data_IF_617338523229
#
_entry.id   IF_617338523229
#
_cell.length_a   1.000
_cell.length_b   1.000
_cell.length_c   1.000
_cell.angle_alpha   90.00
_cell.angle_beta   90.00
_cell.angle_gamma   90.00
#
_symmetry.space_group_name_H-M   'P 1'
#
loop_
_entity.id
_entity.type
_entity.pdbx_description
1 polymer ?
#
# COMPACT_ATOMS: atom_id res chain seq x y z
N UNK A 1 -18.34 11.43 5.94
CA UNK A 1 -18.54 10.75 7.13
C UNK A 1 -17.63 10.25 8.07
N UNK A 2 -16.34 10.03 7.55
CA UNK A 2 -15.30 9.81 8.60
C UNK A 2 -14.48 10.94 9.40
N UNK A 3 -14.02 10.91 10.21
CA UNK A 3 -13.04 12.23 10.44
C UNK A 3 -11.42 11.74 11.11
N UNK A 4 -10.29 12.49 10.94
CA UNK A 4 -9.35 11.96 11.17
C UNK A 4 -9.08 13.05 12.23
N UNK A 5 -8.39 12.23 13.51
CA UNK A 5 -8.07 13.36 14.88
C UNK A 5 -6.74 12.85 15.05
N UNK A 6 -5.75 13.68 15.64
CA UNK A 6 -4.76 13.40 16.54
C UNK A 6 -5.07 13.08 17.94
N UNK A 7 -4.60 12.43 19.26
CA UNK A 7 -4.98 12.50 20.25
C UNK A 7 -3.86 11.15 21.19
N UNK A 8 -3.96 11.93 22.23
CA UNK A 8 -2.94 11.33 23.28
C UNK A 8 -3.49 9.69 24.05
N UNK A 9 -3.52 8.70 24.36
CA UNK A 9 -3.70 7.71 25.14
C UNK A 9 -2.85 7.40 25.75
N UNK A 10 -2.51 6.99 26.83
CA UNK A 10 -1.60 6.81 28.10
C UNK A 10 -0.13 7.10 27.94
N UNK A 11 -0.12 8.80 27.68
CA UNK A 11 0.70 9.69 27.19
C UNK A 11 1.52 9.24 25.78
N UNK A 12 0.81 8.18 24.96
CA UNK A 12 1.24 8.25 23.65
C UNK A 12 0.37 8.48 22.96
N UNK A 13 0.95 9.16 21.56
CA UNK A 13 0.49 9.75 21.03
C UNK A 13 -0.53 8.84 19.95
N UNK A 14 -1.66 9.39 19.30
CA UNK A 14 -2.71 8.00 18.83
C UNK A 14 -3.49 8.85 18.04
N UNK A 15 -3.57 7.98 16.84
CA UNK A 15 -4.44 8.68 15.67
C UNK A 15 -5.92 7.85 15.88
N UNK A 16 -7.21 9.18 16.11
CA UNK A 16 -8.54 8.78 16.08
C UNK A 16 -9.31 8.81 14.84
N UNK A 17 -9.71 7.65 14.43
CA UNK A 17 -10.92 7.41 12.78
C UNK A 17 -12.36 7.35 13.66
N UNK A 18 -13.12 8.68 13.93
CA UNK A 18 -14.50 8.89 14.24
C UNK A 18 -15.73 9.05 13.35
N UNK A 19 -16.33 7.73 13.72
CA UNK A 19 -17.56 7.77 12.55
C UNK A 19 -18.45 8.61 13.27
N UNK A 20 -19.13 9.65 12.15
CA UNK A 20 -20.02 10.59 13.06
C UNK A 20 -21.70 9.50 12.80
N UNK A 21 -22.23 10.24 13.83
CA UNK A 21 -23.23 9.41 13.67
C UNK A 21 -24.55 9.96 13.01
N UNK A 22 -24.53 11.27 12.58
CA UNK A 22 -25.78 11.47 11.53
C UNK A 22 -25.39 10.83 10.44
N UNK A 23 -24.65 10.23 9.88
CA UNK A 23 -24.38 9.38 9.14
C UNK A 23 -24.10 7.94 9.07
N UNK A 24 -24.70 7.17 10.79
CA UNK A 24 -24.26 5.71 10.29
C UNK A 24 -25.52 4.99 10.22
N UNK A 25 -25.55 4.61 8.59
CA UNK A 25 -26.38 3.95 7.77
C UNK A 25 -26.33 2.32 8.50
N UNK A 26 -26.11 1.52 7.43
CA UNK A 26 -26.29 -0.24 7.96
C UNK A 26 -24.96 -0.69 7.42
N UNK A 27 -24.61 0.05 6.43
CA UNK A 27 -23.11 -0.16 5.99
C UNK A 27 -21.86 0.58 6.48
N UNK A 28 -22.38 1.49 7.14
CA UNK A 28 -20.98 2.17 8.04
C UNK A 28 -20.74 1.32 9.37
N UNK A 29 -22.30 1.33 9.93
CA UNK A 29 -22.05 0.04 11.04
C UNK A 29 -21.15 -0.87 10.43
N UNK A 30 -21.69 -1.77 9.44
CA UNK A 30 -20.95 -2.90 9.27
C UNK A 30 -19.25 -2.97 9.10
N UNK A 31 -18.73 -1.71 7.98
CA UNK A 31 -17.64 -1.77 7.67
C UNK A 31 -16.97 -1.09 9.41
N UNK A 32 -17.57 -0.30 10.20
CA UNK A 32 -17.08 -0.50 11.70
C UNK A 32 -16.61 -1.19 12.01
N UNK A 33 -18.04 -2.35 12.44
CA UNK A 33 -17.71 -3.56 12.71
C UNK A 33 -16.75 -4.72 12.34
N UNK A 34 -16.33 -4.55 10.75
CA UNK A 34 -15.71 -5.53 10.20
C UNK A 34 -14.41 -5.00 10.52
N UNK A 35 -13.84 -3.62 10.06
CA UNK A 35 -12.55 -2.71 10.66
C UNK A 35 -12.22 -3.17 12.23
N UNK A 36 -12.87 -3.26 13.29
CA UNK A 36 -12.12 -3.18 14.32
C UNK A 36 -12.00 -4.85 14.41
N UNK A 37 -13.16 -6.08 14.03
CA UNK A 37 -12.52 -6.71 13.80
C UNK A 37 -11.63 -8.24 13.49
N UNK A 38 -11.23 -7.07 12.46
CA UNK A 38 -10.03 -7.07 11.78
C UNK A 38 -8.90 -6.56 12.56
N UNK A 39 -8.94 -5.49 12.82
CA UNK A 39 -7.49 -4.74 13.41
C UNK A 39 -7.39 -5.43 14.80
N UNK A 40 -8.54 -5.70 15.49
CA UNK A 40 -7.91 -6.60 16.28
C UNK A 40 -7.41 -8.10 16.44
N UNK A 41 -7.44 -8.41 15.40
CA UNK A 41 -6.48 -9.66 14.94
C UNK A 41 -4.96 -9.99 14.84
N UNK A 42 -5.06 -8.51 14.07
CA UNK A 42 -3.12 -8.35 13.40
C UNK A 42 -2.30 -7.37 14.44
N UNK A 43 -1.46 -8.21 14.32
CA UNK A 43 0.00 -7.71 15.03
C UNK A 43 1.13 -7.94 13.87
N UNK A 44 1.51 -6.85 13.33
CA UNK A 44 3.16 -6.76 12.43
C UNK A 44 3.67 -5.70 12.17
N UNK A 45 4.74 -5.24 12.68
CA UNK A 45 5.75 -4.60 12.48
C UNK A 45 5.11 -3.68 11.21
N UNK A 46 4.78 -4.00 10.57
CA UNK A 46 4.33 -3.31 8.80
C UNK A 46 2.42 -3.40 9.08
N UNK A 47 2.39 -3.73 9.35
CA UNK A 47 0.26 -3.38 10.01
C UNK A 47 0.47 -2.32 11.21
N UNK A 48 -0.39 -1.13 10.77
CA UNK A 48 -1.03 -0.17 11.84
C UNK A 48 -1.61 -0.85 13.09
N UNK A 49 -1.07 -0.75 13.64
CA UNK A 49 -1.10 -1.37 14.96
C UNK A 49 -2.54 -0.86 16.00
N UNK A 50 -3.84 -1.91 16.30
CA UNK A 50 -4.89 -1.55 16.72
C UNK A 50 -4.52 -1.10 18.13
N UNK A 51 -5.35 -0.04 19.03
CA UNK A 51 -5.05 0.39 20.27
C UNK A 51 -6.24 0.03 21.20
N UNK A 52 -7.53 0.45 20.03
CA UNK A 52 -8.83 0.65 20.82
C UNK A 52 -10.28 0.85 19.92
N UNK A 53 -11.15 0.59 20.54
CA UNK A 53 -12.44 1.51 19.80
C UNK A 53 -13.12 1.64 20.71
N UNK A 54 -14.15 3.17 20.15
CA UNK A 54 -15.07 2.84 21.57
C UNK A 54 -16.57 2.74 19.94
N UNK A 55 -17.22 1.90 20.90
CA UNK A 55 -18.39 0.70 20.23
C UNK A 55 -19.85 1.01 20.88
N UNK A 56 -19.88 2.70 21.66
CA UNK A 56 -20.96 3.25 22.33
C UNK A 56 -21.36 4.28 21.62
N UNK A 57 -22.71 4.09 20.99
CA UNK A 57 -23.21 5.58 20.29
C UNK A 57 -23.24 6.70 21.48
N UNK A 58 -23.26 8.30 20.87
CA UNK A 58 -22.65 8.36 19.47
C UNK A 58 -21.45 8.57 19.23
N UNK A 59 -20.32 7.72 19.80
CA UNK A 59 -19.19 8.00 19.97
C UNK A 59 -18.40 7.17 19.25
N UNK A 60 -18.53 6.62 17.92
CA UNK A 60 -18.09 5.46 17.27
C UNK A 60 -16.62 5.98 16.78
N UNK A 61 -15.45 5.39 17.27
CA UNK A 61 -14.10 5.40 16.82
C UNK A 61 -13.17 4.47 16.84
N UNK A 62 -12.41 4.12 16.29
CA UNK A 62 -11.00 3.31 15.96
C UNK A 62 -9.82 4.51 16.61
N UNK A 63 -9.31 3.40 17.53
CA UNK A 63 -8.09 4.27 17.93
C UNK A 63 -6.46 3.58 17.71
N UNK A 64 -5.55 3.73 16.86
CA UNK A 64 -4.24 2.99 16.43
C UNK A 64 -3.29 4.07 16.80
N UNK A 65 -2.12 3.40 16.77
CA UNK A 65 -0.74 3.99 16.78
C UNK A 65 -0.69 5.49 16.16
N UNK A 66 -0.20 6.66 16.25
CA UNK A 66 -0.11 7.65 15.28
C UNK A 66 1.27 7.54 14.43
N UNK A 67 0.77 7.54 13.05
CA UNK A 67 1.88 7.72 12.13
C UNK A 67 2.18 8.82 12.18
N UNK A 68 3.37 9.52 12.37
CA UNK A 68 4.05 10.98 12.79
C UNK A 68 4.24 11.38 10.94
N UNK A 69 4.73 10.44 10.15
CA UNK A 69 5.53 11.10 8.90
C UNK A 69 4.03 11.59 7.53
N UNK A 70 3.26 10.67 8.19
CA UNK A 70 1.72 11.11 7.27
C UNK A 70 1.68 9.35 6.05
N UNK A 71 0.80 10.02 5.11
CA UNK A 71 0.66 8.94 4.23
C UNK A 71 1.62 9.12 3.08
N UNK A 72 2.29 8.11 2.49
CA UNK A 72 2.97 7.82 1.48
C UNK A 72 2.42 8.83 -0.34
N UNK A 73 1.08 8.69 -0.09
CA UNK A 73 0.33 9.54 -1.05
C UNK A 73 0.85 11.62 -0.69
N UNK A 74 0.95 11.45 0.33
CA UNK A 74 1.16 12.77 0.87
C UNK A 74 3.45 13.59 0.29
N UNK A 75 3.40 12.45 0.57
CA UNK A 75 4.73 12.26 0.37
C UNK A 75 5.42 12.60 -1.36
N UNK A 76 4.48 11.94 -2.09
CA UNK A 76 4.49 11.57 -3.51
C UNK A 76 4.11 13.14 -4.14
N UNK A 77 2.86 13.63 -3.47
CA UNK A 77 1.84 14.24 -4.40
C UNK A 77 2.28 15.41 -3.70
N UNK A 78 1.76 15.86 -2.74
CA UNK A 78 1.68 17.19 -1.80
C UNK A 78 3.38 17.67 -1.65
N UNK A 79 3.86 16.90 -0.94
CA UNK A 79 5.62 17.57 -0.51
C UNK A 79 6.31 16.73 -1.99
N UNK A 80 6.05 16.14 -3.35
CA UNK A 80 6.42 16.17 -4.31
C UNK A 80 7.82 15.64 -4.18
N UNK A 81 8.51 14.45 -3.21
CA UNK A 81 9.72 13.77 -3.13
C UNK A 81 9.77 13.04 -3.94
N UNK A 82 10.88 12.57 -4.45
CA UNK A 82 11.31 11.75 -5.08
C UNK A 82 11.79 10.78 -4.70
N UNK A 83 11.25 9.54 -4.92
CA UNK A 83 12.12 8.59 -4.37
C UNK A 83 13.13 7.48 -5.10
N UNK A 84 14.86 7.46 -4.36
CA UNK A 84 15.74 6.73 -5.33
C UNK A 84 15.29 5.35 -5.18
N UNK A 85 15.81 4.67 -5.93
CA UNK A 85 15.79 3.11 -5.62
C UNK A 85 15.68 2.52 -4.79
N UNK A 86 16.51 2.83 -3.91
CA UNK A 86 17.02 2.51 -2.14
C UNK A 86 16.14 2.31 -1.73
N UNK A 87 15.25 3.64 -1.27
CA UNK A 87 14.07 4.02 -0.63
C UNK A 87 12.74 3.68 -1.03
N UNK A 88 12.51 3.87 -2.78
CA UNK A 88 11.21 3.04 -3.11
C UNK A 88 11.37 1.29 -2.81
N UNK A 89 12.75 0.66 -2.87
CA UNK A 89 12.90 -0.75 -2.46
C UNK A 89 12.46 -0.92 -0.95
N UNK A 90 12.82 -0.08 0.01
CA UNK A 90 12.80 -0.15 1.23
C UNK A 90 11.37 0.05 1.80
N UNK A 91 10.37 0.85 0.92
CA UNK A 91 8.77 1.10 0.94
C UNK A 91 8.20 -0.15 0.56
N UNK A 92 8.61 -0.66 -0.75
CA UNK A 92 7.90 -1.80 -1.44
C UNK A 92 8.30 -2.87 -0.47
N UNK A 93 9.26 -3.01 0.09
CA UNK A 93 9.29 -4.64 0.95
C UNK A 93 8.43 -4.35 2.27
N UNK A 94 8.64 -3.82 3.01
CA UNK A 94 7.85 -3.35 4.08
C UNK A 94 6.58 -3.04 3.83
N UNK A 95 6.11 -2.75 3.00
CA UNK A 95 4.66 -3.26 2.18
C UNK A 95 4.25 -4.67 2.11
N UNK A 96 5.30 -5.02 1.36
CA UNK A 96 5.43 -6.70 0.94
C UNK A 96 5.34 -7.60 2.45
N UNK A 97 5.97 -6.96 3.27
CA UNK A 97 6.39 -7.71 4.46
C UNK A 97 4.65 -8.10 5.11
N UNK A 98 3.81 -6.49 5.23
CA UNK A 98 2.60 -6.70 5.79
C UNK A 98 1.78 -6.91 5.33
N UNK A 99 1.53 -6.95 3.71
CA UNK A 99 0.59 -8.01 2.66
C UNK A 99 1.06 -9.62 3.06
N UNK A 100 1.79 -9.90 2.87
CA UNK A 100 2.12 -11.16 2.89
C UNK A 100 1.48 -11.62 4.23
N UNK A 101 1.99 -10.66 5.49
CA UNK A 101 1.53 -11.11 7.23
C UNK A 101 -0.40 -11.48 6.72
N UNK A 102 -1.02 -9.87 6.10
CA UNK A 102 -2.38 -10.36 6.00
C UNK A 102 -2.54 -11.26 5.39
N UNK A 103 -2.08 -11.69 3.92
CA UNK A 103 -2.39 -12.79 3.68
C UNK A 103 -2.05 -14.50 4.27
N UNK A 104 -1.50 -14.40 4.38
CA UNK A 104 -1.10 -15.37 5.42
C UNK A 104 -1.96 -15.76 6.73
N UNK A 105 -2.79 -14.49 7.04
CA UNK A 105 -3.93 -15.17 8.27
C UNK A 105 -5.55 -14.39 7.12
N UNK A 106 -5.41 -14.85 6.00
CA UNK A 106 -6.65 -14.76 5.29
C UNK A 106 -7.35 -13.43 4.94
N UNK A 107 -6.74 -12.13 5.15
CA UNK A 107 -7.24 -11.29 5.05
C UNK A 107 -6.38 -10.28 3.55
N UNK A 108 -8.01 -9.96 3.38
CA UNK A 108 -7.81 -9.16 1.71
C UNK A 108 -8.14 -7.90 2.30
N UNK A 109 -7.18 -7.37 1.53
CA UNK A 109 -7.06 -5.36 1.95
C UNK A 109 -8.14 -4.67 1.24
N UNK A 110 -7.97 -5.20 0.04
CA UNK A 110 -9.54 -4.21 -1.10
C UNK A 110 -8.45 -2.84 -1.45
N UNK A 111 -7.54 -2.12 -0.84
CA UNK A 111 -7.69 -0.82 -0.87
C UNK A 111 -6.04 0.05 -1.14
N UNK A 112 -5.21 -1.29 -1.25
CA UNK A 112 -4.02 -1.15 -1.32
C UNK A 112 -3.74 -0.08 -2.37
N UNK A 113 -2.97 1.02 -1.58
CA UNK A 113 -3.14 2.57 -2.50
C UNK A 113 -1.70 3.41 -1.41
N UNK A 114 -1.33 3.94 -2.21
CA UNK A 114 -0.30 5.32 -1.57
C UNK A 114 -0.57 5.75 -0.28
N UNK A 115 -1.92 6.11 -0.25
CA UNK A 115 -2.96 6.87 0.51
C UNK A 115 -3.19 6.19 2.30
N UNK A 116 -2.91 5.06 2.11
CA UNK A 116 -2.92 3.87 2.93
C UNK A 116 -1.64 3.12 3.08
N UNK A 117 -0.80 3.84 2.92
CA UNK A 117 -0.26 3.60 3.73
C UNK A 117 1.17 4.59 4.50
N UNK A 118 1.25 4.52 5.61
CA UNK A 118 1.62 5.27 6.58
C UNK A 118 2.91 5.09 7.26
N UNK A 119 4.05 6.18 7.14
CA UNK A 119 4.98 6.32 7.89
C UNK A 119 5.01 6.49 9.27
N UNK A 120 5.72 6.07 10.14
CA UNK A 120 5.82 6.10 11.44
C UNK A 120 7.35 7.28 11.47
N UNK A 121 7.70 7.85 12.90
CA UNK A 121 8.93 8.01 12.73
C UNK A 121 10.22 7.79 12.58
N UNK A 122 10.56 6.46 12.66
CA UNK A 122 11.55 5.89 12.06
C UNK A 122 11.85 5.26 10.57
N UNK A 123 10.80 5.82 10.27
CA UNK A 123 10.95 5.95 8.42
C UNK A 123 10.24 4.59 8.28
N UNK A 124 9.94 3.26 9.19
CA UNK A 124 8.92 2.61 8.49
C UNK A 124 7.72 2.70 8.12
N UNK A 125 7.22 2.07 7.29
CA UNK A 125 6.22 1.92 6.54
C UNK A 125 5.27 0.72 6.65
N UNK A 126 4.21 1.44 7.31
CA UNK A 126 3.02 0.19 7.37
C UNK A 126 1.74 0.65 6.76
N UNK A 127 1.14 -0.43 6.31
CA UNK A 127 -0.46 -1.06 5.78
C UNK A 127 -1.38 -0.03 6.87
N UNK A 128 -2.35 0.30 6.44
CA UNK A 128 -3.33 1.01 7.23
C UNK A 128 -4.90 0.90 6.55
N UNK A 129 -5.96 1.32 7.12
CA UNK A 129 -7.45 1.91 6.91
C UNK A 129 -7.95 -0.03 5.73
N UNK A 130 -8.27 -0.80 6.88
CA UNK A 130 -8.96 -1.75 7.13
C UNK A 130 -10.67 -1.73 6.43
N UNK A 131 -11.39 -0.31 6.26
CA UNK A 131 -12.57 -0.03 6.00
C UNK A 131 -13.51 -0.96 5.09
N UNK A 132 -12.59 -1.51 4.60
CA UNK A 132 -13.01 -2.23 3.28
C UNK A 132 -12.39 -3.70 3.42
N UNK A 133 -11.79 -4.20 4.09
CA UNK A 133 -10.86 -5.30 4.24
C UNK A 133 -11.87 -6.17 4.94
N UNK A 134 -11.53 -7.31 4.15
CA UNK A 134 -12.06 -8.35 4.42
C UNK A 134 -11.40 -9.93 4.55
N UNK A 135 -12.16 -10.71 5.81
CA UNK A 135 -11.48 -12.23 5.85
C UNK A 135 -12.02 -13.27 4.67
N UNK A 136 -11.46 -13.80 4.43
CA UNK A 136 -11.67 -14.51 2.54
C UNK A 136 -12.34 -15.58 3.53
N UNK A 137 -13.91 -14.98 3.13
CA UNK A 137 -15.45 -15.69 3.56
C UNK A 137 -15.99 -15.76 2.10
N UNK A 138 -16.97 -16.96 1.29
CA UNK A 138 -17.37 -17.09 -0.24
C UNK A 138 -18.52 -15.75 -0.37
N UNK A 139 -18.50 -15.27 -0.22
CA UNK A 139 -19.67 -14.75 0.15
C UNK A 139 -19.63 -12.79 -1.17
N UNK A 140 -20.00 -13.53 -2.03
CA UNK A 140 -19.42 -12.19 -3.27
C UNK A 140 -20.38 -11.19 -3.87
N UNK A 141 -20.82 -9.87 -2.54
CA UNK A 141 -21.31 -8.67 -2.90
C UNK A 141 -20.56 -7.67 -2.24
N UNK A 142 -20.20 -6.73 -3.09
CA UNK A 142 -19.37 -5.79 -3.05
C UNK A 142 -19.96 -4.39 -3.85
N UNK A 143 -19.94 -3.36 -3.29
CA UNK A 143 -19.95 -1.70 -3.46
C UNK A 143 -18.71 -1.23 -3.85
N UNK A 144 -18.23 -0.73 -4.86
CA UNK A 144 -17.09 0.04 -5.13
C UNK A 144 -17.37 1.38 -4.72
N UNK A 145 -16.13 2.13 -4.00
CA UNK A 145 -16.47 3.90 -4.20
C UNK A 145 -15.80 4.49 -5.20
N UNK A 146 -15.82 6.02 -5.53
CA UNK A 146 -15.70 6.21 -6.99
C UNK A 146 -14.23 6.49 -7.06
N UNK A 147 -13.26 6.90 -5.90
CA UNK A 147 -11.98 7.49 -6.14
C UNK A 147 -10.81 6.18 -6.25
N UNK A 148 -11.39 4.70 -5.54
CA UNK A 148 -10.33 3.74 -5.63
C UNK A 148 -10.01 3.45 -7.27
N UNK A 149 -10.84 3.63 -7.98
CA UNK A 149 -10.65 2.29 -9.02
C UNK A 149 -9.40 2.54 -10.07
N UNK A 150 -8.55 3.32 -10.03
CA UNK A 150 -7.26 3.42 -10.23
C UNK A 150 -5.97 2.64 -10.21
N UNK A 151 -6.42 1.39 -8.92
CA UNK A 151 -5.54 0.54 -8.06
C UNK A 151 -6.53 -0.68 -8.02
N UNK A 152 -7.53 -0.97 -8.28
CA UNK A 152 -8.57 -2.15 -8.55
C UNK A 152 -8.41 -2.99 -9.63
N UNK A 153 -8.07 -4.40 -9.33
CA UNK A 153 -7.99 -5.25 -10.27
C UNK A 153 -9.33 -5.29 -11.05
N UNK A 154 -8.83 -5.96 -12.36
CA UNK A 154 -10.38 -5.90 -13.47
C UNK A 154 -11.67 -6.92 -12.78
N UNK A 155 -11.09 -8.10 -12.36
CA UNK A 155 -11.79 -9.02 -11.57
C UNK A 155 -12.56 -8.05 -10.62
N UNK A 156 -12.37 -7.19 -9.97
CA UNK A 156 -13.12 -6.48 -8.97
C UNK A 156 -14.01 -5.82 -9.35
N UNK A 157 -13.30 -5.02 -10.37
CA UNK A 157 -14.19 -3.80 -11.52
C UNK A 157 -15.37 -4.40 -12.14
N UNK A 158 -15.07 -5.73 -12.21
CA UNK A 158 -16.06 -6.66 -13.07
C UNK A 158 -17.02 -6.93 -12.24
N UNK A 159 -17.21 -6.79 -10.93
CA UNK A 159 -17.72 -7.83 -9.43
C UNK A 159 -17.82 -9.70 -9.77
N UNK A 160 -16.69 -9.81 -10.32
CA UNK A 160 -16.47 -11.29 -10.36
C UNK A 160 -16.01 -12.03 -9.14
N UNK A 161 -15.85 -12.76 -8.80
CA UNK A 161 -15.42 -13.95 -7.55
C UNK A 161 -13.96 -13.43 -7.81
N UNK A 162 -13.41 -13.28 -6.88
CA UNK A 162 -11.84 -12.78 -6.56
C UNK A 162 -11.06 -13.11 -5.11
N UNK A 163 -10.07 -13.19 -5.07
CA UNK A 163 -9.31 -13.87 -4.00
C UNK A 163 -7.97 -13.08 -3.80
N UNK A 164 -6.97 -13.00 -2.79
CA UNK A 164 -6.25 -12.01 -2.68
C UNK A 164 -4.94 -11.51 -3.45
N UNK A 165 -4.87 -12.50 -4.72
CA UNK A 165 -4.06 -11.71 -5.88
C UNK A 165 -4.69 -10.11 -6.28
N UNK A 166 -6.07 -10.12 -6.16
CA UNK A 166 -6.73 -8.98 -6.13
C UNK A 166 -5.65 -7.60 -5.66
N UNK A 167 -5.12 -8.13 -4.48
CA UNK A 167 -4.19 -6.70 -3.40
C UNK A 167 -2.90 -7.04 -3.86
N UNK A 168 -2.66 -8.34 -4.89
CA UNK A 168 -1.50 -8.23 -5.82
C UNK A 168 -1.23 -6.99 -7.17
N UNK A 169 -2.15 -6.73 -8.00
CA UNK A 169 -2.63 -6.29 -8.86
C UNK A 169 -2.49 -4.61 -8.48
N UNK A 170 -3.33 -4.17 -7.33
CA UNK A 170 -2.98 -2.99 -6.34
C UNK A 170 -1.80 -2.74 -6.22
N UNK A 171 -1.14 -3.46 -5.46
CA UNK A 171 0.52 -3.52 -4.84
C UNK A 171 1.35 -2.73 -6.69
N UNK A 172 1.11 -3.40 -7.56
CA UNK A 172 1.64 -3.35 -9.06
C UNK A 172 1.73 -1.82 -9.10
N UNK A 173 0.58 -1.56 -8.79
CA UNK A 173 -0.22 -0.27 -9.76
C UNK A 173 0.26 0.95 -8.28
N UNK A 174 0.25 0.76 -7.21
CA UNK A 174 0.78 1.06 -6.02
C UNK A 174 2.17 1.01 -6.08
N UNK A 175 3.38 0.51 -6.56
CA UNK A 175 4.45 0.15 -6.84
C UNK A 175 5.27 1.27 -8.21
N UNK A 176 4.27 1.18 -9.13
CA UNK A 176 4.45 2.08 -10.03
C UNK A 176 4.16 3.60 -9.78
N UNK A 177 3.15 4.14 -8.80
CA UNK A 177 3.04 5.44 -8.46
C UNK A 177 4.17 5.50 -7.17
N UNK A 178 4.76 4.88 -6.37
CA UNK A 178 6.49 5.13 -5.71
C UNK A 178 7.31 5.55 -6.63
N UNK A 179 7.71 4.51 -7.73
CA UNK A 179 8.64 5.01 -8.70
C UNK A 179 8.60 6.03 -9.54
N UNK A 180 7.24 6.40 -9.60
CA UNK A 180 6.99 7.87 -10.56
C UNK A 180 6.74 9.29 -9.93
N UNK A 181 6.10 8.92 -9.15
CA UNK A 181 5.52 9.89 -8.17
C UNK A 181 3.91 10.27 -8.82
N UNK A 182 3.94 10.14 -9.95
CA UNK A 182 2.72 10.81 -10.71
C UNK A 182 0.82 9.24 -10.27
N UNK A 183 0.23 10.45 -10.84
CA UNK A 183 -1.25 9.80 -9.96
C UNK A 183 -1.39 8.66 -11.27
N UNK A 184 -1.68 7.47 -10.49
CA UNK A 184 -2.43 6.28 -12.03
C UNK A 184 -3.15 7.08 -13.06
N UNK A 185 -2.98 6.82 -14.13
CA UNK A 185 -3.52 7.74 -15.48
C UNK A 185 -3.94 8.64 -15.05
N UNK A 186 -3.32 9.46 -14.73
CA UNK A 186 -3.69 10.86 -14.63
C UNK A 186 -4.18 11.85 -15.51
N UNK A 187 -4.24 11.40 -16.74
CA UNK A 187 -5.09 11.77 -18.22
C UNK A 187 -6.65 11.21 -17.90
N UNK A 188 -6.78 10.20 -17.31
CA UNK A 188 -8.23 9.44 -17.35
C UNK A 188 -8.97 10.14 -16.13
N UNK A 189 -10.42 9.94 -15.93
CA UNK A 189 -11.07 9.95 -14.77
C UNK A 189 -10.88 8.77 -14.48
N UNK A 190 -11.27 8.36 -12.93
CA UNK A 190 -11.22 7.24 -12.34
C UNK A 190 -11.77 6.03 -12.99
N UNK A 191 -13.36 6.50 -13.35
CA UNK A 191 -14.38 5.37 -14.16
C UNK A 191 -13.78 5.39 -15.61
N UNK A 192 -13.44 6.27 -16.43
CA UNK A 192 -12.28 5.68 -17.91
C UNK A 192 -11.47 4.87 -17.43
N UNK A 193 -10.23 5.09 -16.16
CA UNK A 193 -9.20 4.35 -16.06
C UNK A 193 -9.71 2.93 -15.86
N UNK A 194 -10.79 2.61 -15.25
CA UNK A 194 -11.19 1.42 -14.59
C UNK A 194 -11.83 0.74 -16.37
N UNK A 195 -12.60 1.50 -17.16
CA UNK A 195 -13.10 0.82 -17.80
C UNK A 195 -12.01 0.07 -19.32
N UNK A 196 -11.12 1.44 -19.52
CA UNK A 196 -9.83 0.79 -20.33
C UNK A 196 -8.82 -0.23 -19.25
N UNK A 197 -8.56 -0.36 -17.88
CA UNK A 197 -8.27 -1.55 -17.64
C UNK A 197 -8.36 -2.75 -18.03
N UNK A 198 -10.68 -2.98 -17.50
CA UNK A 198 -10.86 -3.88 -17.86
C UNK A 198 -11.13 -4.28 -19.78
N UNK A 199 -11.60 -3.38 -20.48
CA UNK A 199 -12.13 -3.43 -21.74
C UNK A 199 -10.56 -2.99 -23.08
N UNK A 200 -9.65 -2.52 -22.64
CA UNK A 200 -8.67 -2.54 -23.03
C UNK A 200 -7.16 -3.01 -22.88
N UNK A 201 -7.15 -3.77 -21.61
CA UNK A 201 -5.76 -4.07 -21.00
C UNK A 201 -4.72 -2.99 -20.72
N UNK A 202 -5.43 -1.84 -20.42
CA UNK A 202 -4.57 -0.75 -20.14
C UNK A 202 -3.64 -0.85 -18.64
N UNK A 203 -2.29 -0.71 -18.72
CA UNK A 203 -1.32 -0.59 -17.67
C UNK A 203 -0.93 1.26 -18.01
N UNK A 204 -0.49 1.42 -16.79
CA UNK A 204 0.55 2.42 -16.60
C UNK A 204 1.87 2.25 -17.22
N UNK A 205 2.27 3.16 -17.89
CA UNK A 205 3.69 2.94 -19.07
C UNK A 205 4.79 2.89 -17.82
N UNK A 206 5.61 1.96 -18.06
CA UNK A 206 6.92 2.29 -16.77
C UNK A 206 7.71 2.97 -17.87
N UNK A 207 8.66 3.76 -16.84
CA UNK A 207 9.29 4.50 -17.37
C UNK A 207 10.74 3.75 -18.09
N UNK A 208 11.57 3.84 -19.19
CA UNK A 208 12.27 3.30 -19.78
C UNK A 208 13.74 2.98 -18.95
N UNK A 209 14.22 4.14 -17.98
CA UNK A 209 14.93 3.93 -17.37
C UNK A 209 14.81 3.18 -16.21
N UNK A 210 13.77 2.51 -15.99
CA UNK A 210 13.56 1.39 -14.64
C UNK A 210 14.18 0.56 -14.62
N UNK A 211 14.93 -0.10 -13.29
CA UNK A 211 15.59 -1.47 -13.08
C UNK A 211 14.53 -2.83 -13.70
N UNK A 212 15.52 -3.11 -14.88
CA UNK A 212 14.58 -4.64 -15.14
C UNK A 212 13.73 -5.45 -14.45
N UNK A 213 14.54 -5.61 -13.44
CA UNK A 213 13.70 -6.76 -12.03
C UNK A 213 12.53 -5.99 -11.43
N UNK A 214 12.72 -4.61 -11.53
CA UNK A 214 11.39 -3.56 -11.50
C UNK A 214 10.08 -3.70 -12.50
N UNK A 215 10.93 -3.78 -13.86
CA UNK A 215 10.04 -3.96 -14.67
C UNK A 215 9.29 -5.41 -14.90
N UNK A 216 9.95 -6.43 -14.68
CA UNK A 216 9.29 -7.79 -14.56
C UNK A 216 8.47 -7.49 -13.65
N UNK A 217 8.81 -7.68 -12.75
CA UNK A 217 7.85 -7.42 -11.07
C UNK A 217 6.48 -6.72 -11.35
N UNK A 218 6.55 -5.09 -11.94
CA UNK A 218 5.53 -4.62 -12.09
C UNK A 218 4.60 -5.39 -13.47
N UNK A 219 5.19 -6.13 -14.48
CA UNK A 219 4.16 -6.86 -15.35
C UNK A 219 3.72 -8.12 -15.03
N UNK A 220 4.28 -8.82 -13.93
CA UNK A 220 3.46 -9.89 -13.10
C UNK A 220 2.77 -9.70 -12.22
N UNK A 221 3.17 -8.65 -11.29
CA UNK A 221 1.82 -7.74 -10.83
C UNK A 221 0.37 -7.15 -11.04
N UNK A 222 0.50 -7.01 -12.04
CA UNK A 222 -0.89 -6.32 -12.80
C UNK A 222 -1.20 -7.18 -13.94
N UNK A 223 -0.76 -8.51 -14.12
CA UNK A 223 -1.28 -9.61 -15.16
C UNK A 223 -2.47 -9.66 -15.15
N UNK A 224 -3.31 -9.76 -16.03
CA UNK A 224 -5.06 -10.04 -16.29
C UNK A 224 -5.33 -11.35 -15.52
N UNK A 225 -4.48 -11.97 -15.56
CA UNK A 225 -5.24 -14.01 -15.20
C UNK A 225 -4.49 -13.81 -13.77
N UNK A 226 -5.47 -13.49 -12.58
CA UNK A 226 -4.89 -13.14 -10.87
C UNK A 226 -3.91 -14.72 -10.82
N UNK A 227 -4.36 -16.14 -11.65
CA UNK A 227 -2.97 -17.15 -11.26
C UNK A 227 -1.69 -17.12 -11.82
N UNK A 228 -1.34 -15.92 -12.67
CA UNK A 228 -0.19 -15.89 -13.08
C UNK A 228 0.50 -14.69 -11.94
N UNK A 229 -0.38 -14.26 -11.49
CA UNK A 229 0.65 -12.78 -10.33
C UNK A 229 1.14 -13.69 -9.35
N UNK A 230 2.16 -13.20 -8.57
CA UNK A 230 3.05 -13.68 -7.91
C UNK A 230 1.95 -13.36 -5.94
N UNK A 231 2.75 -14.38 -5.46
CA UNK A 231 2.14 -14.34 -4.17
C UNK A 231 3.32 -13.24 -3.63
N UNK A 232 2.79 -12.50 -2.02
CA UNK A 232 3.66 -11.74 -1.73
C UNK A 232 5.09 -12.44 -1.07
N UNK A 233 4.74 -13.35 -0.67
CA UNK A 233 6.05 -14.35 -0.31
C UNK A 233 7.63 -13.79 -1.68
N UNK A 234 7.11 -14.49 -2.73
CA UNK A 234 7.81 -14.22 -3.71
C UNK A 234 7.86 -13.10 -4.34
N UNK A 235 7.33 -11.66 -3.76
CA UNK A 235 7.19 -10.24 -4.14
C UNK A 235 8.57 -10.18 -3.03
N UNK A 236 8.15 -10.27 -1.99
CA UNK A 236 9.58 -9.97 -0.98
C UNK A 236 10.45 -10.49 -1.17
N UNK A 237 10.77 -11.49 -1.44
CA UNK A 237 12.44 -12.21 -2.08
C UNK A 237 12.87 -11.51 -3.38
N UNK A 238 11.64 -10.80 -4.38
CA UNK A 238 12.39 -10.51 -5.51
C UNK A 238 13.20 -9.14 -4.73
N UNK A 239 11.88 -8.42 -4.31
CA UNK A 239 12.50 -7.70 -3.51
C UNK A 239 13.43 -6.80 -2.47
N UNK A 240 13.79 -8.07 -1.67
CA UNK A 240 15.08 -8.03 -0.67
C UNK A 240 16.27 -8.72 -1.84
N UNK A 241 16.45 -9.50 -2.27
CA UNK A 241 17.56 -9.75 -3.62
C UNK A 241 17.99 -8.70 -4.32
N UNK A 242 17.28 -7.73 -4.73
CA UNK A 242 17.20 -6.27 -5.46
C UNK A 242 17.72 -5.06 -4.20
N UNK A 243 17.49 -5.49 -3.70
CA UNK A 243 18.00 -4.07 -2.33
C UNK A 243 19.33 -4.85 -1.96
N UNK A 244 19.57 -6.04 -1.58
CA UNK A 244 21.27 -6.56 -1.60
C UNK A 244 21.78 -6.03 -3.18
N UNK A 245 21.62 -6.45 -3.94
CA UNK A 245 22.16 -5.83 -4.74
C UNK A 245 22.74 -4.06 -5.33
N UNK A 246 21.89 -3.31 -5.15
CA UNK A 246 21.92 -2.04 -5.52
C UNK A 246 22.86 -1.72 -3.96
N UNK A 247 22.48 -2.30 -3.44
CA UNK A 247 23.37 -1.93 -1.45
C UNK A 247 24.88 -2.18 -1.72
N UNK A 248 25.41 -3.19 -2.19
CA UNK A 248 26.92 -3.73 -3.22
C UNK A 248 27.34 -2.95 -4.00
N UNK A 249 26.50 -2.66 -5.06
CA UNK A 249 26.28 -1.67 -5.96
C UNK A 249 26.99 -0.38 -5.95
N UNK A 250 26.29 -0.01 -4.75
CA UNK A 250 26.74 1.45 -3.95
C UNK A 250 28.24 1.45 -3.31
N UNK A 251 28.39 0.25 -2.67
CA UNK A 251 29.52 0.36 -1.95
C UNK A 251 30.49 0.11 -3.01
N UNK A 252 30.95 -0.71 -3.98
CA UNK A 252 32.27 -0.90 -4.77
C UNK A 252 32.22 0.61 -5.23
N UNK A 253 30.71 1.12 -5.73
CA UNK A 253 31.32 2.66 -6.25
C UNK A 253 32.04 3.86 -5.43
N UNK A 254 31.95 3.32 -3.96
CA UNK A 254 32.40 4.26 -3.13
C UNK A 254 33.67 3.69 -2.64
N UNK A 255 34.27 2.49 -2.61
CA UNK A 255 35.43 2.05 -2.47
C UNK A 255 36.37 2.57 -3.89
N UNK A 256 35.65 2.34 -5.38
CA UNK A 256 36.55 2.80 -6.31
C UNK A 256 36.53 4.62 -6.28
N UNK A 257 35.51 5.27 -6.27
CA UNK A 257 35.82 7.30 -5.55
C UNK A 257 36.88 7.07 -4.61
N UNK A 258 37.04 6.43 -4.08
CA UNK A 258 37.84 6.48 -2.21
C UNK A 258 39.42 6.06 -3.02
N UNK A 259 39.44 5.16 -3.69
CA UNK A 259 41.03 5.17 -4.31
C UNK A 259 41.24 5.49 -5.12
N UNK A 260 40.53 6.32 -6.36
CA UNK A 260 40.54 7.48 -7.28
C UNK A 260 40.96 8.79 -6.23
N UNK A 261 40.61 9.11 -5.21
CA UNK A 261 41.38 9.96 -4.76
C UNK A 261 42.11 10.12 -4.02
N UNK A 262 42.54 8.60 -3.68
CA UNK A 262 44.04 8.29 -2.65
C UNK A 262 45.17 8.57 -4.16
N UNK A 263 45.03 7.97 -5.02
CA UNK A 263 46.10 7.91 -6.15
C UNK A 263 46.32 9.39 -6.88
N UNK A 264 45.23 10.36 -6.75
CA UNK A 264 45.35 11.97 -7.19
C UNK A 264 46.03 12.42 -5.64
N UNK A 265 46.22 12.36 -4.51
CA UNK A 265 46.82 12.96 -3.43
C UNK A 265 47.98 12.49 -3.49
N UNK A 266 48.97 10.98 -3.94
CA UNK A 266 50.09 10.59 -3.79
C UNK A 266 50.83 11.03 -5.27
N UNK A 267 50.80 11.85 -6.17
CA UNK A 267 51.24 12.40 -7.22
C UNK A 267 51.25 13.40 -7.60
#
# INVERSE_FOLDING_TARGET
>A
YRSRYKGTFCSQDVAIKHFRAEHLCKKLQKEFAQEVFIMRKVRHKNVVQFIGACTRRPNLCIVTEFMSGGSMYDHLHKRKECFNLQSLLRVAVDVSRGMNYLHRNNIIHRDLKAANLLMDENGVVKVADFGVARVQDRSGVMTAETGTYRWMAPEVIEHKPYNHKADVFSFGVMLWELLTGKVPYDNLTPLQAAVGVVQQGLRPSIPKNTHPKLVELLDRCWDRDPCLRPEFSEILELLQNLQGMVTEEGEDRVKHKVSRKVVAATG
#
